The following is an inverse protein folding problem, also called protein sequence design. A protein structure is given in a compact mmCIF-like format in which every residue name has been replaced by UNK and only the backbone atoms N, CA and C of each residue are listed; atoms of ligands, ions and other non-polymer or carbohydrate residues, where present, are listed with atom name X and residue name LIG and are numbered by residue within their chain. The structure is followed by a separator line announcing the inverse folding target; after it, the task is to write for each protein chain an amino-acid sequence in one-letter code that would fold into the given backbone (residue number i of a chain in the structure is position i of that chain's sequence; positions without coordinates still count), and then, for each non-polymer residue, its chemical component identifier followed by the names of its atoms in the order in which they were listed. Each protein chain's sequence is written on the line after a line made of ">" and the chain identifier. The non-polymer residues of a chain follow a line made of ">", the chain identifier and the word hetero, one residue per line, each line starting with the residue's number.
data_IF_669682254094
#
_entry.id   IF_669682254094
#
_cell.length_a   1.000
_cell.length_b   1.000
_cell.length_c   1.000
_cell.angle_alpha   90.00
_cell.angle_beta   90.00
_cell.angle_gamma   90.00
#
_symmetry.space_group_name_H-M   'P 1'
#
loop_
_entity.id
_entity.type
_entity.pdbx_description
1 polymer ?
#
# COMPACT_ATOMS: atom_id res chain seq x y z
N UNK A 1 -4.83 -38.08 -18.60
CA UNK A 1 -4.89 -36.56 -19.15
C UNK A 1 -5.72 -35.21 -18.50
N UNK A 2 -5.35 -34.08 -17.91
CA UNK A 2 -5.54 -33.07 -17.51
C UNK A 2 -7.17 -32.65 -17.50
N UNK A 3 -8.22 -32.08 -16.66
CA UNK A 3 -9.31 -31.40 -17.16
C UNK A 3 -9.30 -30.61 -15.85
N UNK A 4 -10.34 -29.53 -15.59
CA UNK A 4 -10.37 -28.52 -14.48
C UNK A 4 -12.02 -29.01 -14.38
N UNK A 5 -11.73 -29.54 -13.08
CA UNK A 5 -13.01 -29.70 -11.96
C UNK A 5 -13.60 -28.27 -11.25
N UNK A 6 -14.84 -28.44 -10.90
CA UNK A 6 -15.16 -27.25 -9.53
C UNK A 6 -15.78 -28.09 -8.56
N UNK A 7 -15.38 -27.68 -7.44
CA UNK A 7 -16.10 -27.89 -6.06
C UNK A 7 -17.45 -28.37 -6.23
N UNK A 8 -18.26 -29.37 -6.07
CA UNK A 8 -19.82 -29.18 -6.16
C UNK A 8 -20.29 -28.80 -4.77
N UNK A 9 -19.74 -30.01 -4.18
CA UNK A 9 -20.22 -30.09 -2.37
C UNK A 9 -18.97 -31.01 -1.96
N UNK A 10 -19.16 -30.63 -0.23
CA UNK A 10 -18.06 -30.92 0.60
C UNK A 10 -18.87 -31.84 1.94
N UNK A 11 -18.49 -32.77 1.72
CA UNK A 11 -18.96 -33.78 3.08
C UNK A 11 -18.16 -34.00 4.38
N UNK A 12 -18.87 -34.82 5.36
CA UNK A 12 -17.68 -34.52 6.27
C UNK A 12 -16.18 -35.53 5.76
N UNK A 13 -15.60 -36.35 4.92
CA UNK A 13 -15.32 -37.30 4.44
C UNK A 13 -14.83 -36.77 3.27
N UNK A 14 -15.05 -36.53 2.19
CA UNK A 14 -14.97 -36.39 0.80
C UNK A 14 -15.43 -34.84 0.41
N UNK A 15 -14.81 -34.86 -0.98
CA UNK A 15 -15.17 -33.63 -1.52
C UNK A 15 -15.53 -34.06 -3.19
N UNK A 16 -16.77 -33.28 -3.42
CA UNK A 16 -17.03 -33.92 -5.12
C UNK A 16 -16.86 -32.66 -5.87
N UNK A 17 -16.42 -32.79 -6.91
CA UNK A 17 -15.62 -32.25 -8.10
C UNK A 17 -17.08 -32.58 -9.14
N UNK A 18 -17.05 -31.98 -10.28
CA UNK A 18 -17.88 -31.82 -11.41
C UNK A 18 -16.64 -30.63 -12.11
N UNK A 19 -16.78 -31.54 -13.72
CA UNK A 19 -15.88 -30.85 -14.73
C UNK A 19 -16.13 -29.56 -15.08
N UNK A 20 -15.80 -28.36 -15.28
CA UNK A 20 -15.62 -27.31 -15.58
C UNK A 20 -16.54 -26.60 -16.55
N UNK A 21 -17.12 -27.56 -17.40
CA UNK A 21 -17.59 -27.50 -18.35
C UNK A 21 -19.10 -27.90 -18.22
N UNK A 22 -19.46 -27.27 -17.37
CA UNK A 22 -20.91 -27.75 -16.45
C UNK A 22 -21.98 -28.44 -17.89
N UNK A 23 -22.30 -27.03 -18.68
CA UNK A 23 -23.62 -27.42 -19.57
C UNK A 23 -23.15 -28.80 -20.62
N UNK A 24 -21.91 -28.97 -21.05
CA UNK A 24 -21.52 -29.76 -21.80
C UNK A 24 -20.80 -31.18 -21.43
N UNK A 25 -21.21 -31.30 -20.14
CA UNK A 25 -20.01 -32.38 -19.02
C UNK A 25 -20.67 -32.74 -17.83
N UNK A 26 -20.98 -33.79 -17.84
CA UNK A 26 -21.56 -34.35 -16.34
C UNK A 26 -20.62 -35.08 -15.81
N UNK A 27 -19.23 -35.37 -15.94
CA UNK A 27 -18.17 -36.18 -15.53
C UNK A 27 -17.94 -35.66 -13.47
N UNK A 28 -17.63 -36.49 -13.27
CA UNK A 28 -17.21 -35.98 -11.61
C UNK A 28 -16.19 -36.69 -11.08
N UNK A 29 -15.73 -36.33 -9.98
CA UNK A 29 -14.54 -37.31 -9.35
C UNK A 29 -14.76 -36.49 -7.74
N UNK A 30 -14.72 -37.56 -6.89
CA UNK A 30 -14.78 -37.37 -5.31
C UNK A 30 -13.01 -37.74 -5.11
N UNK A 31 -12.20 -36.84 -4.40
CA UNK A 31 -11.48 -36.88 -3.36
C UNK A 31 -11.52 -36.63 -2.17
N UNK A 32 -10.55 -37.12 -1.18
CA UNK A 32 -10.79 -37.22 0.44
C UNK A 32 -10.85 -35.44 0.73
N UNK A 33 -11.32 -35.28 1.67
CA UNK A 33 -11.40 -34.16 2.58
C UNK A 33 -10.14 -33.55 2.57
N UNK A 34 -9.41 -34.43 3.03
CA UNK A 34 -7.39 -33.71 3.03
C UNK A 34 -6.56 -34.32 2.32
N UNK A 35 -6.91 -35.41 1.10
CA UNK A 35 -5.84 -36.00 0.28
C UNK A 35 -6.43 -35.08 -1.06
N UNK A 36 -5.52 -34.74 -2.08
CA UNK A 36 -5.68 -34.75 -3.43
C UNK A 36 -6.04 -36.22 -4.45
N UNK A 37 -5.89 -37.50 -3.45
CA UNK A 37 -6.06 -38.42 -4.31
C UNK A 37 -7.76 -38.60 -4.96
N UNK A 38 -8.08 -39.04 -5.94
CA UNK A 38 -8.97 -39.79 -6.20
C UNK A 38 -9.63 -40.81 -6.02
N UNK A 39 -10.59 -40.96 -4.91
CA UNK A 39 -10.97 -41.59 -4.33
C UNK A 39 -12.05 -42.81 -5.39
N UNK A 40 -12.75 -42.37 -6.02
CA UNK A 40 -13.57 -42.72 -7.22
C UNK A 40 -14.55 -41.36 -8.16
N UNK A 41 -14.84 -42.01 -9.12
CA UNK A 41 -15.60 -40.98 -10.21
C UNK A 41 -15.54 -41.45 -11.82
N UNK A 42 -15.92 -40.99 -12.32
CA UNK A 42 -15.87 -40.79 -13.85
C UNK A 42 -15.03 -39.91 -14.42
N UNK A 43 -13.73 -40.24 -15.22
CA UNK A 43 -12.77 -39.76 -15.75
C UNK A 43 -13.15 -39.34 -17.60
N UNK A 44 -14.48 -39.91 -18.03
CA UNK A 44 -14.83 -39.76 -19.55
C UNK A 44 -15.57 -38.84 -19.56
N UNK A 45 -15.07 -37.81 -20.27
CA UNK A 45 -15.96 -36.24 -20.61
C UNK A 45 -16.16 -36.53 -21.90
N UNK A 46 -17.28 -35.72 -22.24
CA UNK A 46 -18.14 -35.78 -23.65
C UNK A 46 -17.46 -34.39 -24.44
N UNK A 47 -16.14 -34.18 -24.02
CA UNK A 47 -15.69 -33.03 -24.45
C UNK A 47 -14.22 -32.85 -24.74
N UNK A 48 -13.71 -32.04 -25.45
CA UNK A 48 -12.62 -31.81 -25.48
C UNK A 48 -11.56 -31.66 -24.68
N UNK A 49 -10.24 -31.86 -24.44
CA UNK A 49 -9.60 -30.72 -23.18
C UNK A 49 -9.26 -29.48 -23.88
N UNK A 50 -10.16 -28.46 -23.13
CA UNK A 50 -9.66 -26.68 -23.34
C UNK A 50 -8.48 -26.68 -23.00
N UNK A 51 -7.20 -26.45 -23.54
CA UNK A 51 -5.64 -26.46 -23.44
C UNK A 51 -5.30 -25.17 -22.97
N UNK A 52 -6.12 -24.00 -23.07
CA UNK A 52 -5.82 -22.44 -23.30
C UNK A 52 -6.49 -22.19 -21.82
N UNK A 53 -7.95 -22.57 -21.47
CA UNK A 53 -8.11 -22.39 -20.05
C UNK A 53 -7.87 -23.08 -18.83
N UNK A 54 -7.34 -24.78 -19.05
CA UNK A 54 -6.04 -25.38 -18.50
C UNK A 54 -4.92 -24.29 -18.27
N UNK A 55 -4.06 -23.82 -19.21
CA UNK A 55 -3.00 -22.87 -18.73
C UNK A 55 -3.40 -21.53 -18.13
N UNK A 56 -4.00 -21.05 -18.22
CA UNK A 56 -4.68 -19.65 -18.15
C UNK A 56 -4.75 -20.17 -16.46
N UNK A 57 -5.80 -21.35 -16.13
CA UNK A 57 -6.18 -21.52 -14.93
C UNK A 57 -4.26 -21.74 -14.12
N UNK A 58 -4.03 -22.37 -14.43
CA UNK A 58 -2.25 -23.04 -14.17
C UNK A 58 -1.76 -21.55 -13.54
N UNK A 59 -1.86 -21.11 -14.81
CA UNK A 59 -0.81 -19.54 -14.34
C UNK A 59 -1.44 -18.49 -13.56
N UNK A 60 -2.87 -18.86 -13.27
CA UNK A 60 -3.72 -17.49 -12.15
C UNK A 60 -3.30 -17.88 -10.73
N UNK A 61 -3.10 -19.08 -10.82
CA UNK A 61 -3.22 -19.87 -9.57
C UNK A 61 -1.50 -20.05 -9.19
N UNK A 62 -0.96 -19.97 -10.43
CA UNK A 62 0.97 -19.19 -9.29
C UNK A 62 0.74 -18.19 -9.15
N UNK A 63 0.00 -17.46 -9.89
CA UNK A 63 0.07 -16.04 -9.87
C UNK A 63 0.17 -15.53 -8.47
N UNK A 64 -1.26 -16.20 -8.05
CA UNK A 64 -2.12 -15.53 -7.29
C UNK A 64 -1.63 -15.95 -5.77
N UNK A 65 -0.89 -17.29 -5.59
CA UNK A 65 0.36 -17.77 -4.44
C UNK A 65 1.26 -17.16 -4.09
N UNK A 66 1.97 -16.42 -5.33
CA UNK A 66 3.14 -15.84 -5.16
C UNK A 66 2.94 -14.31 -4.85
N UNK A 67 1.57 -14.06 -5.37
CA UNK A 67 1.17 -12.15 -5.19
C UNK A 67 0.62 -12.62 -3.39
N UNK A 68 0.26 -13.62 -2.75
CA UNK A 68 -0.37 -13.49 -1.66
C UNK A 68 0.86 -13.68 -0.38
N UNK A 69 1.91 -14.61 -1.10
CA UNK A 69 3.25 -14.86 -0.27
C UNK A 69 4.22 -13.96 0.15
N UNK A 70 4.23 -12.78 -1.15
CA UNK A 70 4.75 -11.46 -1.39
C UNK A 70 4.09 -10.48 -2.32
N UNK A 71 3.66 -9.88 -0.94
CA UNK A 71 2.70 -8.70 -1.24
C UNK A 71 3.65 -7.30 -2.15
N UNK A 72 4.58 -7.27 -1.73
CA UNK A 72 5.82 -5.87 -1.86
C UNK A 72 6.24 -6.31 -3.67
N UNK A 73 5.93 -7.34 -3.96
CA UNK A 73 6.61 -8.03 -5.38
C UNK A 73 5.63 -7.04 -6.62
N UNK A 74 5.84 -6.47 -7.23
CA UNK A 74 5.15 -6.02 -8.82
C UNK A 74 4.21 -6.99 -9.07
N UNK A 75 2.79 -6.89 -9.53
CA UNK A 75 2.00 -7.60 -9.96
C UNK A 75 2.57 -8.17 -11.19
N UNK A 76 2.91 -6.90 -11.82
CA UNK A 76 4.08 -7.35 -13.25
C UNK A 76 5.10 -8.40 -13.57
N UNK A 77 6.27 -7.92 -12.25
CA UNK A 77 7.53 -8.99 -12.05
C UNK A 77 6.85 -10.44 -11.97
N UNK A 78 5.60 -10.39 -11.30
CA UNK A 78 4.74 -11.62 -10.90
C UNK A 78 4.97 -12.48 -12.19
N UNK A 79 3.55 -11.90 -12.88
CA UNK A 79 3.25 -12.14 -14.01
C UNK A 79 3.96 -12.60 -15.17
N UNK A 80 4.84 -11.48 -15.29
CA UNK A 80 5.87 -11.69 -16.32
C UNK A 80 6.71 -13.28 -16.52
N UNK A 81 7.18 -13.31 -14.43
CA UNK A 81 7.93 -14.68 -14.54
C UNK A 81 7.61 -15.99 -14.41
N UNK A 82 6.24 -15.80 -13.66
CA UNK A 82 5.39 -16.80 -13.46
C UNK A 82 4.84 -17.08 -15.34
N UNK A 83 4.69 -16.80 -16.43
CA UNK A 83 4.64 -16.92 -17.55
C UNK A 83 5.67 -17.58 -18.47
N UNK A 84 6.82 -16.85 -18.11
CA UNK A 84 8.30 -17.04 -18.34
C UNK A 84 8.25 -19.06 -17.94
N UNK A 85 8.02 -18.99 -17.03
CA UNK A 85 8.15 -20.63 -16.07
C UNK A 85 7.84 -22.00 -16.92
N UNK A 86 6.54 -21.53 -17.91
CA UNK A 86 6.11 -22.36 -18.49
C UNK A 86 5.63 -21.91 -20.05
N UNK A 87 6.93 -22.00 -21.11
CA UNK A 87 6.84 -21.73 -22.52
C UNK A 87 5.17 -21.66 -22.86
N UNK A 88 4.93 -22.59 -22.44
CA UNK A 88 3.42 -22.84 -23.33
C UNK A 88 2.39 -22.36 -22.77
N UNK A 89 2.68 -21.74 -21.87
CA UNK A 89 1.25 -20.44 -21.10
C UNK A 89 1.68 -19.27 -21.71
N UNK A 90 3.00 -18.82 -22.27
CA UNK A 90 3.48 -17.66 -23.16
C UNK A 90 2.15 -17.38 -24.56
N UNK A 91 1.99 -18.15 -25.35
CA UNK A 91 1.63 -18.17 -26.40
C UNK A 91 0.08 -18.60 -26.39
N UNK A 92 -0.42 -18.72 -25.40
CA UNK A 92 -2.18 -19.01 -25.28
C UNK A 92 -2.89 -17.91 -24.56
N UNK A 93 -2.37 -17.18 -23.75
CA UNK A 93 -2.91 -16.49 -23.01
C UNK A 93 -3.08 -14.91 -23.58
N UNK A 94 -4.01 -14.05 -23.81
CA UNK A 94 -4.08 -12.82 -24.14
C UNK A 94 -4.42 -11.82 -23.08
N UNK A 95 -4.68 -10.67 -23.55
CA UNK A 95 -4.18 -9.45 -22.68
C UNK A 95 -5.57 -9.37 -21.72
N UNK A 96 -6.80 -10.06 -21.83
CA UNK A 96 -7.68 -10.25 -21.66
C UNK A 96 -7.56 -10.96 -20.61
N UNK A 97 -7.19 -12.11 -20.69
CA UNK A 97 -6.81 -13.45 -19.59
C UNK A 97 -5.46 -12.90 -18.72
N UNK A 98 -4.70 -11.92 -19.24
CA UNK A 98 -4.15 -11.01 -17.90
C UNK A 98 -4.51 -9.66 -17.18
N UNK A 99 -5.09 -9.17 -18.01
CA UNK A 99 -6.03 -8.00 -16.97
C UNK A 99 -6.99 -8.86 -15.86
N UNK A 100 -7.32 -10.12 -16.14
CA UNK A 100 -7.94 -11.07 -15.05
C UNK A 100 -6.80 -11.74 -13.93
N UNK A 101 -5.98 -12.25 -14.49
CA UNK A 101 -4.69 -12.42 -13.57
C UNK A 101 -4.62 -11.47 -12.56
N UNK A 102 -4.00 -10.28 -13.35
CA UNK A 102 -3.55 -9.04 -12.42
C UNK A 102 -4.73 -8.68 -11.86
N UNK A 103 -6.09 -8.61 -11.70
CA UNK A 103 -7.29 -8.90 -10.87
C UNK A 103 -7.45 -9.78 -9.93
N UNK A 104 -7.17 -10.99 -10.17
CA UNK A 104 -6.92 -12.17 -9.26
C UNK A 104 -5.99 -11.95 -8.57
N UNK A 105 -4.67 -11.33 -8.70
CA UNK A 105 -3.89 -11.36 -7.68
C UNK A 105 -4.16 -10.15 -6.64
N UNK A 106 -4.44 -9.12 -7.64
CA UNK A 106 -5.58 -8.40 -6.40
C UNK A 106 -5.89 -8.77 -5.13
N UNK A 107 -7.57 -9.59 -5.53
CA UNK A 107 -8.47 -9.74 -4.70
C UNK A 107 -7.22 -10.83 -3.57
N UNK A 108 -6.76 -11.59 -3.79
CA UNK A 108 -5.87 -12.36 -3.14
C UNK A 108 -4.64 -11.86 -1.63
N UNK A 109 -4.45 -11.06 -2.60
CA UNK A 109 -3.58 -9.85 -1.79
C UNK A 109 -4.48 -8.96 -0.47
N UNK A 110 -5.67 -8.63 -1.37
CA UNK A 110 -6.54 -8.34 0.24
C UNK A 110 -6.99 -9.19 1.18
N UNK A 111 -6.69 -10.18 0.81
CA UNK A 111 -7.02 -11.66 1.50
C UNK A 111 -6.14 -11.35 2.94
N UNK A 112 -4.74 -11.02 2.69
CA UNK A 112 -3.73 -10.96 3.56
C UNK A 112 -2.91 -9.50 4.37
N UNK A 113 -3.58 -8.44 3.21
CA UNK A 113 -3.67 -7.47 3.35
C UNK A 113 -4.42 -6.56 4.67
N UNK A 114 -4.32 -5.23 5.64
CA UNK A 114 -5.09 -5.06 6.20
C UNK A 114 -6.17 -4.17 5.52
N UNK A 115 -7.41 -3.74 6.31
CA UNK A 115 -8.56 -3.16 5.75
C UNK A 115 -8.02 -2.08 5.08
N UNK A 116 -8.54 -1.51 3.91
CA UNK A 116 -8.05 -0.04 4.10
C UNK A 116 -9.22 0.54 4.86
N UNK A 117 -8.50 1.56 5.60
CA UNK A 117 -9.60 2.32 5.75
C UNK A 117 -10.58 3.28 5.10
N UNK A 118 -11.10 3.72 5.56
CA UNK A 118 -12.40 4.23 4.98
C UNK A 118 -12.92 5.44 5.31
N UNK A 119 -12.25 6.04 6.68
CA UNK A 119 -12.22 7.73 7.04
C UNK A 119 -10.79 8.04 7.88
N UNK A 120 -10.39 9.31 8.63
CA UNK A 120 -9.12 9.95 9.01
C UNK A 120 -9.30 8.71 9.63
N UNK A 121 -10.41 8.89 10.78
CA UNK A 121 -9.73 8.14 12.16
C UNK A 121 -9.50 6.77 11.97
N UNK A 122 -10.24 6.01 11.28
CA UNK A 122 -9.74 4.80 10.95
C UNK A 122 -8.22 4.54 10.53
N UNK A 123 -7.74 5.43 9.49
CA UNK A 123 -6.50 5.73 9.05
C UNK A 123 -5.19 6.42 10.11
N UNK A 124 -5.91 6.66 11.12
CA UNK A 124 -5.00 7.33 12.31
C UNK A 124 -5.08 6.12 13.18
N UNK A 125 -5.94 5.20 13.54
CA UNK A 125 -5.70 3.92 14.18
C UNK A 125 -4.74 2.88 13.58
N UNK A 126 -4.64 2.88 12.00
CA UNK A 126 -4.23 2.01 11.36
C UNK A 126 -2.39 2.43 11.12
N UNK A 127 -2.04 3.91 10.93
CA UNK A 127 -1.19 3.99 11.50
C UNK A 127 -0.56 3.79 12.82
N UNK A 128 -0.93 4.25 13.76
CA UNK A 128 -0.19 4.36 15.08
C UNK A 128 -0.59 2.44 15.27
N UNK A 129 -1.10 1.68 15.02
CA UNK A 129 -0.73 -0.02 14.62
C UNK A 129 0.10 -0.51 14.14
N UNK A 130 0.81 0.86 13.26
CA UNK A 130 2.12 -0.34 12.40
C UNK A 130 3.14 -0.27 13.28
N UNK A 131 3.92 -0.93 13.36
CA UNK A 131 4.92 -1.58 13.78
C UNK A 131 5.96 -1.14 13.39
N UNK A 132 6.73 0.18 13.79
CA UNK A 132 7.67 1.32 12.87
C UNK A 132 8.94 0.30 12.50
N UNK A 133 9.93 0.59 11.90
CA UNK A 133 11.10 0.03 11.64
C UNK A 133 12.21 1.00 12.79
N UNK A 134 13.20 0.40 13.64
CA UNK A 134 13.91 0.96 14.68
C UNK A 134 14.44 2.71 13.73
N UNK A 135 13.77 3.32 14.90
CA UNK A 135 14.14 4.89 14.47
C UNK A 135 13.66 5.59 13.84
N UNK A 136 11.70 5.46 13.62
CA UNK A 136 10.81 5.59 12.88
C UNK A 136 9.49 6.03 14.06
N UNK A 137 9.31 7.24 14.43
CA UNK A 137 7.99 7.67 15.18
C UNK A 137 6.94 8.10 14.72
N UNK A 138 5.95 7.43 14.59
CA UNK A 138 4.73 7.90 14.24
C UNK A 138 3.45 8.21 15.75
N UNK A 139 3.09 9.46 15.69
CA UNK A 139 2.31 10.07 16.61
C UNK A 139 0.91 10.37 15.90
N UNK A 140 -0.07 10.28 16.32
CA UNK A 140 -1.65 10.70 16.03
C UNK A 140 -2.76 11.68 16.74
N UNK A 141 -2.56 12.87 16.16
CA UNK A 141 -3.67 13.76 16.76
C UNK A 141 -5.38 13.20 16.73
N UNK A 142 -6.04 12.86 17.56
CA UNK A 142 -7.14 12.14 17.13
C UNK A 142 -8.69 13.27 16.72
N UNK A 143 -8.23 14.27 17.73
CA UNK A 143 -9.03 14.87 17.76
C UNK A 143 -9.38 16.78 16.49
N UNK A 144 -7.64 16.32 16.21
CA UNK A 144 -7.18 17.09 14.85
C UNK A 144 -7.26 16.61 13.62
N UNK A 145 -7.47 15.28 13.75
CA UNK A 145 -7.20 14.15 12.66
C UNK A 145 -5.97 14.40 12.11
N UNK A 146 -5.04 14.85 12.62
CA UNK A 146 -3.68 14.71 11.92
C UNK A 146 -2.54 13.94 12.59
N UNK A 147 -2.21 13.10 11.49
CA UNK A 147 -0.94 12.68 11.89
C UNK A 147 0.93 12.97 11.50
N UNK A 148 1.66 12.49 12.13
CA UNK A 148 2.88 12.27 12.55
C UNK A 148 4.01 11.58 11.97
N UNK A 149 4.97 11.28 11.21
CA UNK A 149 5.46 10.28 11.03
C UNK A 149 7.03 11.34 10.55
N UNK A 150 7.87 10.60 11.68
CA UNK A 150 9.51 11.37 11.77
C UNK A 150 10.41 10.38 11.71
N UNK A 151 11.55 10.36 11.69
CA UNK A 151 12.49 9.51 11.87
C UNK A 151 13.38 10.21 13.21
N UNK A 152 13.72 9.59 13.88
CA UNK A 152 14.52 9.81 15.40
C UNK A 152 15.86 10.27 14.98
N UNK A 153 16.74 10.36 13.58
CA UNK A 153 17.31 11.00 13.24
C UNK A 153 17.66 12.38 12.41
N UNK A 154 16.44 12.23 11.92
CA UNK A 154 15.78 13.85 11.77
C UNK A 154 15.87 14.90 12.81
N UNK A 155 16.01 14.71 14.48
CA UNK A 155 15.76 15.42 14.90
C UNK A 155 17.47 16.06 15.53
N UNK A 156 18.15 15.08 15.27
CA UNK A 156 19.75 15.48 15.70
C UNK A 156 20.31 16.07 14.32
N UNK A 157 19.90 15.87 12.95
CA UNK A 157 19.90 16.99 11.51
C UNK A 157 19.07 18.05 12.28
N UNK A 158 17.87 18.06 12.68
CA UNK A 158 17.22 19.22 12.59
C UNK A 158 17.44 20.15 14.00
N UNK A 159 18.63 19.56 14.54
CA UNK A 159 19.61 20.55 15.74
C UNK A 159 20.26 21.36 15.09
N UNK A 160 21.08 20.56 14.09
CA UNK A 160 22.40 21.24 13.52
C UNK A 160 22.35 22.47 12.91
N UNK A 161 21.03 21.79 11.77
CA UNK A 161 20.92 22.87 10.18
C UNK A 161 19.97 23.53 10.75
N UNK A 162 19.88 24.58 10.02
CA UNK A 162 19.02 25.91 10.09
C UNK A 162 18.73 26.46 8.62
N UNK A 163 18.45 25.70 7.72
CA UNK A 163 18.08 25.87 6.63
C UNK A 163 16.67 24.51 6.52
N UNK A 164 15.65 24.89 6.07
CA UNK A 164 14.35 24.10 5.83
C UNK A 164 13.36 24.33 4.81
N UNK A 165 12.89 23.19 3.92
CA UNK A 165 11.78 23.38 2.87
C UNK A 165 11.04 22.81 3.04
N UNK A 166 9.47 22.70 3.21
CA UNK A 166 8.37 22.41 3.56
C UNK A 166 7.66 22.59 2.60
N UNK A 167 6.61 21.90 1.50
CA UNK A 167 5.69 21.13 0.24
C UNK A 167 4.80 20.54 0.55
N UNK A 168 3.68 20.76 0.13
CA UNK A 168 2.22 19.80 0.17
C UNK A 168 2.16 19.09 -1.02
N UNK A 169 1.54 18.00 -0.67
CA UNK A 169 1.80 17.11 -1.62
C UNK A 169 0.10 16.57 -1.85
N UNK A 170 -0.67 16.61 -2.92
CA UNK A 170 -1.80 16.76 -2.64
C UNK A 170 -1.89 14.89 -3.57
N UNK A 171 -1.78 14.78 -4.48
CA UNK A 171 -1.85 13.85 -5.45
C UNK A 171 -1.54 12.30 -5.17
N UNK A 172 -0.38 12.35 -4.48
CA UNK A 172 0.13 11.23 -3.38
C UNK A 172 -0.07 11.00 -1.22
N UNK A 173 -0.97 11.98 -1.50
CA UNK A 173 -1.89 12.00 -0.27
C UNK A 173 -2.51 10.66 0.20
N UNK A 174 -2.51 9.49 1.42
CA UNK A 174 -3.84 8.83 1.37
C UNK A 174 -5.07 9.67 0.91
N UNK A 175 -6.22 8.97 0.72
CA UNK A 175 -7.46 9.66 -0.12
C UNK A 175 -8.10 9.89 1.66
N UNK A 176 -8.06 9.42 1.81
CA UNK A 176 -8.52 10.33 3.85
C UNK A 176 -7.88 11.70 4.60
N UNK A 177 -6.84 11.53 3.93
CA UNK A 177 -6.41 13.09 3.98
C UNK A 177 -6.25 14.08 2.90
N UNK A 178 -6.32 15.24 2.93
CA UNK A 178 -6.31 16.65 2.12
C UNK A 178 -4.56 16.40 1.65
N UNK A 179 -3.80 16.30 2.25
CA UNK A 179 -2.28 16.53 1.67
C UNK A 179 -1.64 15.78 2.71
N UNK A 180 0.09 15.48 1.91
CA UNK A 180 0.88 15.18 3.18
C UNK A 180 2.36 16.41 3.07
N UNK A 181 2.45 16.88 3.99
CA UNK A 181 3.27 18.27 4.04
C UNK A 181 4.44 17.84 4.42
N UNK A 182 5.63 17.61 4.03
CA UNK A 182 6.63 17.51 4.43
C UNK A 182 7.87 18.45 4.69
N UNK A 183 8.78 18.23 5.27
CA UNK A 183 9.71 19.08 5.88
C UNK A 183 10.98 18.23 5.16
N UNK A 184 11.65 19.27 4.57
CA UNK A 184 12.83 18.58 4.05
C UNK A 184 13.96 19.39 4.26
N UNK A 185 15.53 18.94 4.67
CA UNK A 185 16.18 19.34 5.17
C UNK A 185 17.08 19.31 4.43
N UNK A 186 18.37 20.20 3.76
CA UNK A 186 19.52 20.57 3.63
C UNK A 186 20.92 20.12 4.04
N UNK A 187 21.31 19.26 3.65
CA UNK A 187 22.79 19.30 3.93
C UNK A 187 23.56 18.43 2.90
N UNK A 188 24.92 18.85 2.66
CA UNK A 188 26.12 18.43 1.40
C UNK A 188 25.58 18.26 0.35
N UNK A 189 24.42 19.16 0.23
CA UNK A 189 24.04 19.06 -1.51
C UNK A 189 22.57 18.30 -1.71
N UNK A 190 22.26 17.70 -0.50
CA UNK A 190 21.10 16.78 -0.67
C UNK A 190 19.67 16.98 0.16
N UNK A 191 19.15 16.49 -0.66
CA UNK A 191 17.24 17.00 -0.38
C UNK A 191 16.82 15.77 0.94
N UNK A 192 17.06 15.94 2.12
CA UNK A 192 16.54 14.43 2.82
C UNK A 192 14.88 15.25 3.82
N UNK A 193 13.95 14.68 3.28
CA UNK A 193 12.74 14.29 4.02
C UNK A 193 13.05 13.95 6.03
N UNK A 194 12.34 14.76 6.42
CA UNK A 194 12.80 14.41 7.79
C UNK A 194 11.34 14.21 8.32
N UNK A 195 10.07 14.78 8.32
CA UNK A 195 8.99 15.01 8.46
C UNK A 195 8.39 15.02 7.86
N UNK A 196 6.71 13.71 8.18
CA UNK A 196 5.79 13.62 7.09
C UNK A 196 4.59 14.03 8.00
N UNK A 197 3.88 14.97 7.49
CA UNK A 197 2.21 15.43 8.23
C UNK A 197 1.25 15.49 7.46
N UNK A 198 0.17 14.41 8.02
CA UNK A 198 -0.82 14.28 6.80
C UNK A 198 -1.76 15.02 7.94
N UNK A 199 -2.71 16.08 7.02
CA UNK A 199 -3.40 17.11 7.16
C UNK A 199 -4.85 16.95 6.50
N UNK A 200 -5.40 17.33 7.86
CA UNK A 200 -7.06 16.76 6.85
C UNK A 200 -7.77 18.03 6.12
N UNK A 201 -7.06 18.88 6.10
CA UNK A 201 -6.97 20.60 4.98
C UNK A 201 -5.82 21.06 4.85
N UNK A 202 -5.68 22.28 3.88
CA UNK A 202 -4.78 23.91 3.98
C UNK A 202 -5.65 24.76 4.68
N UNK A 203 -6.43 24.76 5.95
CA UNK A 203 -6.26 25.95 6.60
C UNK A 203 -5.28 26.38 7.55
N UNK A 204 -4.86 28.14 7.28
CA UNK A 204 -4.04 28.63 8.51
C UNK A 204 -4.26 27.61 9.95
N UNK A 205 -5.62 27.58 10.52
CA UNK A 205 -5.58 26.85 12.10
C UNK A 205 -5.43 25.08 11.75
N UNK A 206 -5.30 24.68 10.61
CA UNK A 206 -4.43 23.24 10.36
C UNK A 206 -3.25 23.19 11.13
N UNK A 207 -2.67 23.99 10.20
CA UNK A 207 -1.09 24.39 9.91
C UNK A 207 -0.52 24.47 11.59
N UNK A 208 -1.60 25.54 12.23
CA UNK A 208 -1.20 26.11 13.77
C UNK A 208 -0.96 25.16 14.01
N UNK A 209 -1.75 23.99 14.52
CA UNK A 209 -2.09 22.75 15.26
C UNK A 209 -0.91 21.71 15.09
N UNK A 210 -0.78 21.59 13.43
CA UNK A 210 0.03 20.49 13.12
C UNK A 210 1.64 20.66 13.29
N UNK A 211 2.31 22.32 13.33
CA UNK A 211 3.02 22.75 13.86
C UNK A 211 3.02 22.92 15.41
N UNK A 212 2.65 23.26 15.95
CA UNK A 212 2.43 23.23 17.53
C UNK A 212 2.72 21.54 17.89
N UNK A 213 1.98 20.40 17.46
CA UNK A 213 2.00 18.78 17.42
C UNK A 213 3.42 18.38 17.04
N UNK A 214 4.39 19.04 15.91
CA UNK A 214 5.54 19.23 15.83
C UNK A 214 6.13 19.51 16.50
N UNK A 215 6.25 20.68 17.24
CA UNK A 215 6.86 21.35 18.12
C UNK A 215 7.30 20.77 19.31
N UNK A 216 6.09 19.88 19.87
CA UNK A 216 5.85 19.59 21.30
C UNK A 216 6.78 18.14 21.38
N UNK A 217 6.05 17.31 19.88
CA UNK A 217 7.11 16.15 19.51
C UNK A 217 8.26 16.16 19.94
N UNK A 218 9.11 17.45 18.88
CA UNK A 218 10.42 17.86 19.28
C UNK A 218 10.90 17.76 20.23
N UNK A 219 10.27 18.28 21.19
CA UNK A 219 10.74 18.82 22.82
C UNK A 219 10.77 17.69 23.55
N UNK A 220 10.04 16.56 23.32
CA UNK A 220 9.83 15.48 23.88
C UNK A 220 11.10 14.67 23.96
N UNK A 221 11.30 14.62 22.16
CA UNK A 221 12.16 13.47 21.99
C UNK A 221 13.80 14.40 22.11
N UNK A 222 13.93 15.24 22.05
CA UNK A 222 15.13 15.87 22.23
C UNK A 222 15.66 16.52 23.26
N UNK A 223 14.57 17.05 24.51
CA UNK A 223 14.81 17.60 25.66
C UNK A 223 15.09 19.44 25.04
N UNK A 224 15.14 19.32 23.94
CA UNK A 224 15.25 20.90 23.64
C UNK A 224 13.64 21.75 22.48
N UNK A 225 13.92 22.97 22.59
CA UNK A 225 13.08 23.52 21.70
C UNK A 225 14.15 23.61 20.20
N UNK A 226 13.06 23.75 19.29
CA UNK A 226 12.89 23.63 18.01
C UNK A 226 13.39 25.29 18.10
N UNK A 227 14.52 25.47 17.51
CA UNK A 227 15.22 27.05 17.46
C UNK A 227 15.31 27.34 16.13
N UNK A 228 15.38 28.86 15.86
CA UNK A 228 15.00 29.66 14.54
C UNK A 228 15.17 29.22 13.57
N UNK A 229 15.09 28.71 12.45
CA UNK A 229 15.11 28.59 11.17
C UNK A 229 14.85 29.20 10.17
N UNK A 230 15.42 29.46 8.94
CA UNK A 230 15.49 29.57 7.80
C UNK A 230 14.39 28.87 6.89
N UNK A 231 13.16 28.74 6.62
CA UNK A 231 12.05 28.02 5.96
C UNK A 231 12.37 28.71 4.13
N UNK A 232 11.96 27.92 3.70
CA UNK A 232 11.00 27.58 2.30
C UNK A 232 9.99 26.96 1.97
N UNK A 233 8.56 28.05 2.06
CA UNK A 233 7.37 27.77 1.72
C UNK A 233 7.06 27.91 0.45
N UNK A 234 6.05 27.34 -0.51
CA UNK A 234 5.05 27.68 -1.32
C UNK A 234 4.14 28.59 -0.99
N UNK A 235 4.24 29.41 -2.10
CA UNK A 235 2.82 30.68 -1.99
C UNK A 235 1.71 30.53 -1.17
N UNK A 236 1.36 29.74 -1.09
CA UNK A 236 0.02 29.19 -0.26
C UNK A 236 0.14 30.07 0.83
N UNK A 237 -0.73 30.75 1.36
CA UNK A 237 -0.79 31.84 2.14
C UNK A 237 -0.87 31.37 3.63
N UNK A 238 -2.12 30.54 3.66
CA UNK A 238 -2.33 29.58 5.01
C UNK A 238 -1.27 28.70 5.70
N UNK A 239 -0.62 28.46 4.82
CA UNK A 239 0.65 27.50 5.32
C UNK A 239 1.98 28.91 5.69
N UNK A 240 1.97 29.96 4.81
CA UNK A 240 3.30 30.72 5.28
C UNK A 240 2.73 31.36 6.75
N UNK A 241 1.40 31.78 6.43
CA UNK A 241 0.73 32.56 7.82
C UNK A 241 0.65 31.63 9.11
N UNK A 242 0.49 30.24 8.83
CA UNK A 242 0.33 29.27 10.17
C UNK A 242 2.33 29.01 10.56
N UNK A 243 2.67 28.91 9.68
CA UNK A 243 4.39 29.03 9.89
C UNK A 243 4.67 30.22 10.87
N UNK A 244 4.37 31.79 10.44
CA UNK A 244 4.64 32.67 11.10
C UNK A 244 4.16 32.60 12.60
N UNK A 245 3.15 31.97 12.82
CA UNK A 245 2.36 32.21 14.11
C UNK A 245 3.13 30.98 14.71
N UNK A 246 3.32 29.66 14.60
CA UNK A 246 3.36 28.73 15.02
C UNK A 246 4.87 28.02 15.33
N UNK A 247 5.93 28.58 14.21
CA UNK A 247 7.22 28.21 14.10
C UNK A 247 8.29 29.55 14.54
N UNK A 248 8.76 29.00 15.21
CA UNK A 248 10.50 30.16 15.55
C UNK A 248 10.72 29.67 14.02
N UNK A 249 10.56 31.13 13.26
CA UNK A 249 11.50 31.30 11.87
C UNK A 249 12.16 32.53 11.39
N UNK A 250 13.74 32.59 11.67
CA UNK A 250 14.89 33.82 11.74
C UNK A 250 14.12 34.03 10.26
N UNK A 251 13.91 33.60 8.88
CA UNK A 251 13.15 34.21 7.79
C UNK A 251 12.44 33.12 7.35
N UNK A 252 12.07 33.98 6.49
CA UNK A 252 10.23 32.56 5.32
C UNK A 252 10.57 33.30 4.12
N UNK A 253 10.62 32.47 3.26
CA UNK A 253 11.41 32.56 2.18
C UNK A 253 10.00 31.66 1.07
N UNK A 254 9.78 32.39 0.11
CA UNK A 254 8.80 31.72 -0.93
C UNK A 254 9.85 30.47 -1.88
N UNK A 255 9.29 29.94 -2.15
CA UNK A 255 9.75 28.81 -3.34
C UNK A 255 9.20 29.19 -4.47
N UNK A 256 10.56 29.51 -5.72
CA UNK A 256 10.40 30.40 -6.88
C UNK A 256 10.23 29.20 -7.91
N UNK A 257 10.16 27.85 -7.65
CA UNK A 257 9.58 26.64 -8.52
C UNK A 257 8.57 26.47 -9.00
N UNK A 258 7.33 27.66 -8.46
CA UNK A 258 5.70 26.80 -8.53
C UNK A 258 5.03 28.19 -9.14
N UNK A 259 6.01 29.22 -9.29
CA UNK A 259 5.38 30.48 -9.95
C UNK A 259 5.30 29.87 -11.59
#
# INVERSE_FOLDING_TARGET
>A
MAFLYCLKTTTKSTRIWQCSAKKDCTAKITTGSDSPDILHGCTIHSHERDVKKIQTHTLRQACKRRAAKDTCERPRKILVSEARRDETSIQRVDDRDMGNIRRAMWFERRKVLPKVATNRKEALIALEGIQPRDGVIIKSDFDNEIGVIINTASYDFMKDESLFFADGTFKSSPDQFYQIYTFIGHRKGHYIPMMFLLLPGASKAIYETAFKLFKDTFRSQTGSEFLERILFLDFERAALEGTKSSLPVTALKCCLFHL
#
